data_IF_345151048693
#
_entry.id   IF_345151048693
#
_cell.length_a   1.000
_cell.length_b   1.000
_cell.length_c   1.000
_cell.angle_alpha   90.00
_cell.angle_beta   90.00
_cell.angle_gamma   90.00
#
_symmetry.space_group_name_H-M   'P 1'
#
loop_
_entity.id
_entity.type
_entity.pdbx_description
1 polymer ?
#
# COMPACT_ATOMS: atom_id res chain seq x y z
N UNK A 1 8.35 12.14 -13.16
CA UNK A 1 7.73 12.60 -13.68
C UNK A 1 6.75 11.34 -14.44
N UNK A 2 5.20 11.12 -14.11
CA UNK A 2 4.99 9.70 -14.87
C UNK A 2 4.24 10.45 -16.18
N UNK A 3 4.83 10.70 -17.43
CA UNK A 3 4.51 11.37 -18.65
C UNK A 3 4.23 10.51 -19.48
N UNK A 4 4.28 9.19 -19.46
CA UNK A 4 4.07 8.48 -20.55
C UNK A 4 4.51 6.52 -19.37
N UNK A 5 4.14 5.16 -20.08
CA UNK A 5 4.35 4.10 -19.58
C UNK A 5 6.18 3.71 -19.24
N UNK A 6 6.69 4.22 -20.11
CA UNK A 6 8.10 3.58 -20.20
C UNK A 6 9.15 4.53 -18.90
N UNK A 7 8.76 5.89 -18.40
CA UNK A 7 8.94 6.76 -17.55
C UNK A 7 8.25 6.63 -16.02
N UNK A 8 7.32 5.68 -15.59
CA UNK A 8 6.34 5.36 -14.79
C UNK A 8 7.28 4.05 -14.63
N UNK A 9 7.81 3.35 -15.33
CA UNK A 9 8.22 1.65 -15.21
C UNK A 9 9.24 1.68 -14.59
N UNK A 10 10.33 2.86 -15.52
CA UNK A 10 11.77 3.41 -14.57
C UNK A 10 11.63 3.64 -13.38
N UNK A 11 10.85 4.76 -13.16
CA UNK A 11 10.37 4.75 -11.69
C UNK A 11 10.28 3.95 -10.84
N UNK A 12 9.11 2.93 -10.97
CA UNK A 12 8.78 1.74 -10.61
C UNK A 12 9.87 1.02 -10.52
N UNK A 13 10.99 0.76 -11.04
CA UNK A 13 12.14 -0.34 -11.04
C UNK A 13 13.11 0.62 -9.87
N UNK A 14 13.01 1.92 -9.71
CA UNK A 14 13.91 2.25 -8.31
C UNK A 14 13.26 1.91 -7.13
N UNK A 15 11.94 1.39 -7.15
CA UNK A 15 11.27 1.57 -5.86
C UNK A 15 11.31 -0.35 -5.42
N UNK A 16 12.12 -1.07 -6.46
CA UNK A 16 12.69 -2.58 -6.06
C UNK A 16 13.32 -2.51 -4.83
N UNK A 17 14.27 -1.91 -4.70
CA UNK A 17 15.23 -1.86 -3.61
C UNK A 17 14.71 -1.39 -2.29
N UNK A 18 13.12 -0.95 -1.88
CA UNK A 18 12.20 -0.63 -1.21
C UNK A 18 11.48 -1.86 -0.35
N UNK A 19 11.40 -2.82 -0.97
CA UNK A 19 10.89 -4.25 -0.62
C UNK A 19 11.99 -4.74 0.05
N UNK A 20 11.27 -6.00 0.62
CA UNK A 20 12.53 -7.04 0.97
C UNK A 20 12.91 -8.02 -0.31
N UNK A 21 14.28 -8.40 0.08
CA UNK A 21 14.70 -9.70 -0.87
C UNK A 21 13.28 -10.82 -1.24
N UNK A 22 12.94 -11.26 -0.54
CA UNK A 22 11.52 -11.94 -1.03
C UNK A 22 10.43 -11.55 -0.96
N UNK A 23 10.23 -9.89 -1.47
CA UNK A 23 9.29 -9.07 -1.62
C UNK A 23 8.37 -9.06 -0.16
N UNK A 24 8.72 -9.14 0.77
CA UNK A 24 7.79 -8.72 1.65
C UNK A 24 7.44 -10.27 2.38
N UNK A 25 7.40 -11.60 1.62
CA UNK A 25 7.65 -12.82 2.58
C UNK A 25 8.48 -12.75 3.86
N UNK A 26 8.35 -13.51 4.69
CA UNK A 26 9.25 -13.69 6.10
C UNK A 26 8.73 -15.52 6.67
N UNK A 27 10.04 -15.93 7.02
CA UNK A 27 9.75 -16.98 7.45
C UNK A 27 10.55 -16.95 9.50
N UNK A 28 9.24 -17.67 10.03
CA UNK A 28 9.39 -17.37 11.55
C UNK A 28 9.73 -18.62 12.15
N UNK A 29 10.80 -18.60 12.80
CA UNK A 29 11.03 -20.10 13.28
C UNK A 29 10.11 -19.82 14.57
N UNK A 30 9.91 -21.34 15.04
CA UNK A 30 9.08 -21.56 16.34
C UNK A 30 7.91 -20.54 16.06
N UNK A 31 6.80 -20.19 15.09
CA UNK A 31 5.82 -19.42 14.82
C UNK A 31 4.92 -19.81 15.99
N UNK A 32 4.88 -20.78 16.48
CA UNK A 32 3.64 -21.76 17.44
C UNK A 32 3.99 -21.12 19.02
N UNK A 33 4.70 -20.57 19.23
CA UNK A 33 4.95 -19.29 20.36
C UNK A 33 4.30 -18.20 20.59
N UNK A 34 3.90 -17.72 18.98
CA UNK A 34 3.80 -16.54 18.76
C UNK A 34 1.73 -16.81 18.93
N UNK A 35 1.20 -15.74 19.01
CA UNK A 35 -0.34 -15.89 18.40
C UNK A 35 -0.14 -14.96 16.80
N UNK A 36 -0.29 -15.87 15.77
CA UNK A 36 0.19 -15.84 14.60
C UNK A 36 -0.97 -16.01 14.04
N UNK A 37 -1.24 -15.54 12.94
CA UNK A 37 -2.33 -16.00 11.91
C UNK A 37 -1.91 -17.00 11.22
N UNK A 38 -2.70 -17.71 10.52
CA UNK A 38 -2.70 -19.29 9.49
C UNK A 38 -1.59 -18.54 8.67
N UNK A 39 -0.34 -19.42 8.60
CA UNK A 39 0.31 -19.07 7.50
C UNK A 39 0.20 -19.30 5.77
N UNK A 40 0.63 -18.65 5.00
CA UNK A 40 0.71 -19.00 3.67
C UNK A 40 1.87 -20.14 3.27
N UNK A 41 1.58 -21.06 2.39
CA UNK A 41 2.47 -22.08 2.12
C UNK A 41 3.19 -21.16 0.86
N UNK A 42 4.44 -21.09 1.44
CA UNK A 42 5.55 -20.07 -0.19
C UNK A 42 6.87 -21.21 -0.02
N UNK A 43 7.45 -20.73 -0.89
CA UNK A 43 8.65 -21.35 -1.34
C UNK A 43 9.76 -20.79 -0.54
N UNK A 44 10.60 -21.50 0.38
CA UNK A 44 11.58 -21.07 1.25
C UNK A 44 12.84 -21.38 0.83
N UNK A 45 13.06 -22.15 -0.49
CA UNK A 45 14.07 -22.20 -1.50
C UNK A 45 13.78 -23.05 -2.56
N UNK A 46 14.57 -23.24 -3.37
CA UNK A 46 14.45 -23.57 -4.30
C UNK A 46 13.82 -25.10 -5.09
N UNK A 47 13.70 -25.65 -3.50
CA UNK A 47 13.26 -27.59 -3.47
C UNK A 47 12.40 -27.22 -2.47
N UNK A 48 12.11 -26.55 -1.39
CA UNK A 48 11.43 -26.71 -0.50
C UNK A 48 10.35 -25.63 -0.37
N UNK A 49 8.96 -26.03 -0.12
CA UNK A 49 7.76 -24.93 0.62
C UNK A 49 7.90 -25.39 2.21
N UNK A 50 7.49 -24.28 2.91
CA UNK A 50 6.91 -23.98 4.14
C UNK A 50 6.02 -23.06 4.27
N UNK A 51 5.83 -22.69 5.65
CA UNK A 51 5.10 -22.05 6.30
C UNK A 51 5.36 -20.44 6.39
N UNK A 52 5.13 -19.30 5.64
CA UNK A 52 5.88 -18.21 5.66
C UNK A 52 4.30 -16.84 5.58
N UNK A 53 4.94 -15.70 6.46
CA UNK A 53 4.01 -14.97 6.19
C UNK A 53 4.35 -13.63 5.31
N UNK A 54 3.24 -12.21 5.07
CA UNK A 54 4.00 -10.94 4.17
C UNK A 54 3.68 -10.51 5.05
N UNK A 55 4.87 -9.60 5.24
CA UNK A 55 4.75 -8.42 6.06
C UNK A 55 3.97 -7.17 5.74
N UNK A 56 3.01 -6.26 6.38
CA UNK A 56 1.81 -5.13 5.60
C UNK A 56 2.88 -4.42 4.93
N UNK A 57 3.69 -3.81 5.40
CA UNK A 57 4.49 -2.76 5.11
C UNK A 57 5.09 -3.04 3.55
N UNK A 58 5.22 -4.39 3.28
CA UNK A 58 5.82 -4.39 2.07
C UNK A 58 4.84 -4.63 0.99
N UNK A 59 3.35 -5.24 1.66
CA UNK A 59 2.41 -5.59 0.70
C UNK A 59 1.95 -4.36 0.19
N UNK A 60 1.47 -3.16 1.06
CA UNK A 60 1.16 -1.86 0.84
C UNK A 60 1.84 -1.42 -0.45
N UNK A 61 3.57 -1.65 -0.11
CA UNK A 61 4.22 -0.59 -1.30
C UNK A 61 4.12 -1.49 -2.90
N UNK A 62 3.67 -3.62 -2.76
CA UNK A 62 3.56 -3.46 -4.01
C UNK A 62 2.58 -3.37 -4.66
N UNK A 63 1.26 -3.36 -3.69
CA UNK A 63 -0.23 -2.44 -4.02
C UNK A 63 -0.08 -0.98 -4.74
N UNK A 64 0.69 -0.78 -3.91
CA UNK A 64 1.41 0.80 -4.64
C UNK A 64 1.73 0.96 -6.01
N UNK A 65 2.73 0.40 -5.83
CA UNK A 65 3.36 -0.02 -7.66
C UNK A 65 2.57 -0.64 -8.68
N UNK A 66 1.39 -1.51 -8.23
CA UNK A 66 0.79 -2.54 -8.88
C UNK A 66 -0.27 -0.82 -9.46
N UNK A 67 -0.94 -0.04 -8.73
CA UNK A 67 -1.84 0.70 -9.15
C UNK A 67 -1.15 1.71 -9.97
N UNK A 68 -0.03 2.19 -9.64
CA UNK A 68 0.96 2.64 -10.53
C UNK A 68 1.36 2.45 -12.18
N UNK A 69 1.49 1.20 -12.02
CA UNK A 69 1.65 0.63 -13.19
C UNK A 69 0.35 1.12 -14.25
N UNK A 70 -0.58 0.51 -13.71
CA UNK A 70 -2.31 0.21 -14.15
C UNK A 70 -2.64 1.60 -14.47
N UNK A 71 -2.27 2.79 -13.36
CA UNK A 71 -2.77 3.52 -13.85
C UNK A 71 -2.32 4.43 -14.89
N UNK A 72 -0.98 4.13 -15.19
CA UNK A 72 -0.44 4.77 -17.33
C UNK A 72 -1.02 4.17 -17.78
N UNK A 73 -1.35 2.12 -17.96
CA UNK A 73 -2.02 1.48 -18.69
C UNK A 73 -3.79 2.04 -19.07
N UNK A 74 -4.07 2.35 -18.05
CA UNK A 74 -5.50 2.83 -18.22
C UNK A 74 -5.88 4.24 -18.90
N UNK A 75 -4.64 4.62 -19.41
CA UNK A 75 -4.77 5.93 -20.26
C UNK A 75 -4.32 5.65 -21.97
N UNK A 76 -3.83 3.78 -21.86
CA UNK A 76 -3.61 3.38 -23.16
C UNK A 76 -2.89 4.00 -24.04
N UNK A 77 -1.55 4.65 -22.97
CA UNK A 77 -0.57 5.21 -23.95
C UNK A 77 -0.42 6.60 -24.45
N UNK A 78 -1.57 7.12 -23.89
CA UNK A 78 -1.70 8.93 -24.04
C UNK A 78 -0.82 9.39 -23.22
N UNK A 79 -0.13 10.52 -23.64
CA UNK A 79 0.57 11.57 -22.87
C UNK A 79 -0.27 12.04 -21.94
N UNK A 80 -0.08 12.34 -20.79
CA UNK A 80 -0.92 13.15 -19.71
C UNK A 80 -0.32 14.06 -20.16
N UNK A 81 -0.95 15.46 -19.74
CA UNK A 81 -0.45 17.02 -19.53
C UNK A 81 0.30 17.15 -18.05
N UNK A 82 1.11 18.09 -18.22
CA UNK A 82 2.16 18.30 -17.35
C UNK A 82 1.71 18.46 -15.69
N UNK A 83 0.34 19.09 -15.99
CA UNK A 83 -0.02 18.54 -14.30
C UNK A 83 -0.72 17.59 -13.74
N UNK A 84 -1.03 17.03 -14.41
CA UNK A 84 -1.64 15.46 -14.44
C UNK A 84 -0.09 13.87 -14.34
N UNK A 85 0.66 14.41 -14.90
CA UNK A 85 1.73 13.83 -15.01
C UNK A 85 2.66 14.09 -13.54
N UNK A 86 2.68 15.52 -13.19
CA UNK A 86 3.40 15.91 -12.07
C UNK A 86 2.57 15.21 -10.68
N UNK A 87 0.79 15.54 -10.79
CA UNK A 87 0.50 15.43 -9.28
C UNK A 87 0.47 13.68 -9.26
N UNK A 88 0.07 13.27 -10.16
CA UNK A 88 -0.19 11.80 -9.86
C UNK A 88 1.59 11.47 -9.51
N UNK A 89 2.72 11.49 -9.77
CA UNK A 89 4.00 11.07 -9.50
C UNK A 89 4.35 11.63 -8.19
N UNK A 90 3.86 12.87 -7.73
CA UNK A 90 4.19 13.56 -6.35
C UNK A 90 3.20 12.32 -5.56
N UNK A 91 1.56 12.47 -6.08
CA UNK A 91 0.64 11.99 -4.72
C UNK A 91 1.42 10.52 -4.71
N UNK A 92 1.20 9.82 -5.41
CA UNK A 92 1.98 8.32 -5.29
C UNK A 92 3.48 8.06 -4.93
N UNK A 93 4.15 9.05 -4.92
CA UNK A 93 5.59 9.05 -3.97
C UNK A 93 5.30 9.40 -2.89
N UNK A 94 3.90 10.60 -2.62
CA UNK A 94 3.83 10.95 -1.10
C UNK A 94 3.29 9.49 -0.38
N UNK A 95 2.18 8.86 -1.10
CA UNK A 95 1.81 7.90 -0.47
C UNK A 95 2.77 6.57 0.12
N UNK A 96 3.97 6.52 -1.10
CA UNK A 96 4.89 5.14 -0.86
C UNK A 96 5.86 6.13 0.70
N UNK A 97 6.11 7.19 0.69
CA UNK A 97 6.32 7.83 1.62
C UNK A 97 6.13 7.78 3.41
N UNK A 98 4.48 7.99 3.01
CA UNK A 98 3.33 7.60 4.65
C UNK A 98 3.47 6.09 4.28
N UNK A 99 3.60 4.87 3.85
CA UNK A 99 3.38 3.96 3.91
C UNK A 99 4.85 3.28 4.39
N UNK A 100 6.14 4.05 4.10
CA UNK A 100 7.29 3.60 4.89
C UNK A 100 7.69 4.38 5.99
N UNK A 101 6.89 5.59 6.54
CA UNK A 101 7.27 5.88 7.61
C UNK A 101 6.06 5.39 8.96
N UNK A 102 4.62 4.83 8.08
CA UNK A 102 4.30 4.22 9.57
C UNK A 102 5.02 2.67 9.13
N UNK A 103 5.62 2.10 8.46
CA UNK A 103 5.95 0.59 8.40
C UNK A 103 5.22 -0.16 9.24
N UNK A 104 3.97 -0.57 8.41
CA UNK A 104 3.26 -1.31 9.51
C UNK A 104 3.76 -2.95 9.36
N UNK A 105 4.35 -3.14 11.02
CA UNK A 105 4.89 -4.30 10.71
C UNK A 105 3.58 -5.72 11.38
N UNK A 106 2.74 -6.06 10.79
CA UNK A 106 1.75 -6.75 11.20
C UNK A 106 1.98 -8.05 9.87
N UNK A 107 1.86 -8.87 10.25
CA UNK A 107 2.18 -10.15 9.68
C UNK A 107 0.76 -10.75 8.91
N UNK A 108 0.52 -10.63 7.73
CA UNK A 108 -0.49 -11.18 6.82
C UNK A 108 -0.09 -12.83 6.55
N UNK A 109 -1.28 -13.55 7.18
CA UNK A 109 -1.37 -15.05 6.87
C UNK A 109 -2.57 -15.03 5.75
N UNK A 110 -2.89 -16.08 5.98
CA UNK A 110 -4.08 -16.73 4.91
C UNK A 110 -5.22 -16.44 5.50
N UNK A 111 -6.14 -15.66 5.20
CA UNK A 111 -7.68 -15.11 5.67
C UNK A 111 -9.00 -15.46 4.12
N UNK A 112 -10.12 -15.34 4.53
CA UNK A 112 -11.40 -15.96 3.65
C UNK A 112 -11.29 -15.08 2.73
N UNK A 113 -10.63 -13.59 2.57
CA UNK A 113 -11.23 -12.67 1.92
C UNK A 113 -9.62 -12.26 0.77
N UNK A 114 -8.34 -12.91 0.97
CA UNK A 114 -7.42 -12.96 0.05
C UNK A 114 -6.21 -12.45 0.62
N UNK A 115 -5.19 -12.19 0.06
CA UNK A 115 -4.30 -11.64 0.78
C UNK A 115 -3.94 -10.49 1.45
N UNK A 116 -3.85 -10.15 3.10
CA UNK A 116 -3.75 -9.38 3.17
C UNK A 116 -4.85 -8.54 4.30
N UNK A 117 -6.64 -8.71 3.01
CA UNK A 117 -7.24 -8.55 3.43
C UNK A 117 -7.86 -9.58 4.79
N UNK A 118 -8.76 -8.82 5.80
CA UNK A 118 -9.00 -9.49 7.12
C UNK A 118 -7.71 -9.66 7.84
N UNK A 119 -6.66 -9.43 7.56
CA UNK A 119 -5.70 -9.38 8.89
C UNK A 119 -5.82 -8.36 9.98
N UNK A 120 -5.53 -8.67 11.29
CA UNK A 120 -5.28 -7.82 12.37
C UNK A 120 -4.45 -7.01 12.22
N UNK A 121 -4.64 -5.60 12.43
CA UNK A 121 -3.49 -4.30 12.30
C UNK A 121 -3.53 -3.75 13.91
N UNK A 122 -2.48 -2.97 14.03
CA UNK A 122 -2.52 -2.47 15.16
C UNK A 122 -2.80 -1.17 14.80
N UNK A 123 -3.60 0.25 14.85
CA UNK A 123 -3.93 1.25 14.39
C UNK A 123 -3.81 2.25 15.40
N UNK A 124 -3.74 3.70 14.76
CA UNK A 124 -4.20 4.84 15.75
C UNK A 124 -5.84 4.78 15.48
N UNK A 125 -6.22 5.31 16.78
CA UNK A 125 -7.40 5.64 16.66
C UNK A 125 -8.01 6.60 16.11
N UNK A 126 -8.70 5.43 14.70
CA UNK A 126 -8.96 7.23 13.44
C UNK A 126 -9.99 8.00 14.00
N UNK A 127 -11.50 7.75 15.12
CA UNK A 127 -12.15 8.10 15.67
C UNK A 127 -11.79 9.28 16.50
N UNK A 128 -10.98 8.97 16.72
CA UNK A 128 -10.63 10.41 17.79
C UNK A 128 -9.62 10.93 17.42
N UNK A 129 -9.02 10.46 16.48
CA UNK A 129 -8.19 11.34 15.96
C UNK A 129 -8.82 12.26 14.50
N UNK A 130 -9.81 12.11 14.15
CA UNK A 130 -10.78 12.91 13.28
C UNK A 130 -11.84 14.10 14.22
N UNK A 131 -12.30 13.49 15.28
CA UNK A 131 -12.71 14.36 16.46
C UNK A 131 -12.06 15.45 16.29
N UNK A 132 -10.78 15.41 16.69
CA UNK A 132 -9.97 16.03 17.28
C UNK A 132 -9.17 17.22 16.08
N UNK A 133 -9.16 16.99 14.75
CA UNK A 133 -8.56 17.16 13.85
C UNK A 133 -10.32 18.14 13.14
N UNK A 134 -11.53 17.89 13.35
CA UNK A 134 -12.52 18.40 13.15
C UNK A 134 -12.90 19.50 14.36
N UNK A 135 -12.17 19.48 15.45
CA UNK A 135 -12.25 21.01 16.80
C UNK A 135 -11.04 21.69 16.28
N UNK A 136 -10.26 21.27 15.72
CA UNK A 136 -9.11 22.08 15.00
C UNK A 136 -9.14 22.89 13.43
N UNK A 137 -10.06 22.54 13.47
CA UNK A 137 -10.80 22.60 11.29
C UNK A 137 -10.56 24.36 11.01
N UNK A 138 -9.32 24.32 9.81
CA UNK A 138 -9.44 25.43 8.82
C UNK A 138 -10.89 25.73 8.52
N UNK A 139 -11.19 26.11 7.13
CA UNK A 139 -11.79 26.37 6.07
C UNK A 139 -12.55 24.92 6.28
N UNK A 140 -14.11 24.93 6.63
CA UNK A 140 -14.75 24.18 6.39
C UNK A 140 -15.49 23.76 5.04
N UNK A 141 -14.79 23.04 3.90
CA UNK A 141 -15.07 22.91 2.36
C UNK A 141 -16.75 22.03 2.67
N UNK A 142 -16.76 21.75 3.82
CA UNK A 142 -18.53 20.60 3.45
C UNK A 142 -19.73 21.18 4.02
N UNK A 143 -19.41 22.43 4.45
CA UNK A 143 -20.67 23.26 4.58
C UNK A 143 -20.89 24.50 3.27
N UNK A 144 -21.56 23.92 2.33
CA UNK A 144 -21.84 24.40 0.94
C UNK A 144 -21.03 24.77 0.08
N UNK A 145 -19.48 24.07 -0.47
CA UNK A 145 -18.74 24.45 -1.34
C UNK A 145 -18.76 22.88 -1.90
N UNK A 146 -19.15 21.98 -1.46
CA UNK A 146 -18.77 20.32 -1.89
C UNK A 146 -20.12 19.72 -2.31
N UNK A 147 -20.76 19.04 -3.25
CA UNK A 147 -21.91 18.44 -3.67
C UNK A 147 -22.46 17.58 -1.93
N UNK A 148 -23.50 17.99 -1.85
CA UNK A 148 -24.20 17.59 -0.83
C UNK A 148 -24.78 16.00 -0.73
N UNK A 149 -24.49 15.40 -1.90
CA UNK A 149 -24.12 13.99 -1.76
C UNK A 149 -23.30 13.14 -2.37
N UNK A 150 -22.27 12.48 -1.20
CA UNK A 150 -21.25 11.64 -1.72
C UNK A 150 -21.66 10.44 -1.99
N UNK A 151 -21.51 9.98 -3.39
CA UNK A 151 -21.63 8.57 -3.29
C UNK A 151 -20.23 7.77 -3.24
N UNK A 152 -20.33 6.84 -2.41
CA UNK A 152 -19.25 5.64 -2.12
C UNK A 152 -19.49 4.76 -3.53
#
# INVERSE_FOLDING_TARGET
MWFNKTQTLHTLHNWIELSSASRGYIVIKNANRYDLPEPYTIAVDRFNDGPGYMMTVFHQLHCLSYLAEHYQQGYSGVKLTDEVAHHTAHCFNYLRQGIMCSADTTLEGKTGEGPGEGSEHECVDYDALLNWANTHSGMKWRNSLLPAEATL
#
